data_IF_550785424932
#
_entry.id   IF_550785424932
#
_cell.length_a   1.000
_cell.length_b   1.000
_cell.length_c   1.000
_cell.angle_alpha   90.00
_cell.angle_beta   90.00
_cell.angle_gamma   90.00
#
_symmetry.space_group_name_H-M   'P 1'
#
loop_
_entity.id
_entity.type
_entity.pdbx_description
1 polymer ?
#
# COMPACT_ATOMS: atom_id res chain seq x y z
N UNK A 1 -9.62 32.99 3.66
CA UNK A 1 -10.29 31.93 3.63
C UNK A 1 -9.64 30.65 5.04
N UNK A 2 -10.31 30.18 5.23
CA UNK A 2 -9.87 29.04 6.32
C UNK A 2 -8.91 27.61 5.39
N UNK A 3 -8.28 26.66 6.47
CA UNK A 3 -7.68 25.88 5.75
C UNK A 3 -8.24 24.19 5.57
N UNK A 4 -10.04 24.19 6.37
CA UNK A 4 -11.27 23.76 6.30
C UNK A 4 -11.90 24.03 4.77
N UNK A 5 -12.22 25.31 4.66
CA UNK A 5 -12.37 25.65 3.19
C UNK A 5 -11.92 25.55 1.92
N UNK A 6 -10.06 25.66 2.14
CA UNK A 6 -9.64 25.38 0.93
C UNK A 6 -9.28 24.02 0.74
N UNK A 7 -9.71 22.95 1.82
CA UNK A 7 -10.01 21.42 1.91
C UNK A 7 -11.07 20.99 1.00
N UNK A 8 -12.37 21.71 2.03
CA UNK A 8 -13.70 21.79 0.92
C UNK A 8 -12.92 21.87 -0.73
N UNK A 9 -12.48 23.21 -0.98
CA UNK A 9 -12.35 23.49 -2.39
C UNK A 9 -11.57 22.41 -3.14
N UNK A 10 -10.49 21.88 -2.72
CA UNK A 10 -9.28 20.93 -3.11
C UNK A 10 -10.20 19.42 -3.55
N UNK A 11 -11.23 19.40 -2.55
CA UNK A 11 -11.90 18.05 -2.98
C UNK A 11 -13.09 18.20 -3.92
N UNK A 12 -13.29 19.35 -4.27
CA UNK A 12 -13.64 19.65 -5.77
C UNK A 12 -13.36 19.74 -6.97
N UNK A 13 -12.29 20.17 -6.34
CA UNK A 13 -11.42 20.32 -7.74
C UNK A 13 -10.65 19.15 -9.17
N UNK A 14 -9.89 19.77 -10.10
CA UNK A 14 -9.75 18.58 -11.29
C UNK A 14 -8.78 17.89 -10.53
N UNK A 15 -7.58 18.70 -9.81
CA UNK A 15 -6.34 17.93 -9.43
C UNK A 15 -6.45 16.79 -8.75
N UNK A 16 -7.59 17.05 -7.23
CA UNK A 16 -7.90 16.05 -6.37
C UNK A 16 -9.11 15.14 -7.35
N UNK A 17 -9.84 14.98 -8.43
CA UNK A 17 -10.82 14.36 -8.56
C UNK A 17 -10.01 13.18 -9.75
N UNK A 18 -8.33 13.89 -10.56
CA UNK A 18 -7.71 12.68 -11.59
C UNK A 18 -7.04 11.65 -10.57
N UNK A 19 -6.84 11.97 -9.26
CA UNK A 19 -6.03 11.21 -8.46
C UNK A 19 -6.78 9.83 -8.66
N UNK A 20 -5.90 9.08 -8.16
CA UNK A 20 -6.31 7.15 -8.61
C UNK A 20 -7.16 6.99 -6.52
N UNK A 21 -8.06 6.12 -6.97
CA UNK A 21 -9.40 6.37 -5.62
C UNK A 21 -8.33 5.78 -4.61
N UNK A 22 -7.18 4.90 -4.60
CA UNK A 22 -6.08 4.88 -3.38
C UNK A 22 -5.68 6.01 -2.46
N UNK A 23 -4.85 6.48 -3.86
CA UNK A 23 -5.16 8.08 -3.39
C UNK A 23 -5.19 9.19 -2.65
N UNK A 24 -7.12 9.67 -3.47
CA UNK A 24 -8.03 9.97 -2.82
C UNK A 24 -8.55 9.21 -1.07
N UNK A 25 -8.59 8.31 -0.71
CA UNK A 25 -8.61 7.71 0.04
C UNK A 25 -7.82 8.05 1.02
N UNK A 26 -6.29 8.05 1.06
CA UNK A 26 -5.12 8.31 1.39
C UNK A 26 -5.19 9.83 1.54
N UNK A 27 -5.91 11.16 0.41
CA UNK A 27 -5.36 11.92 0.92
C UNK A 27 -6.74 12.40 1.67
N UNK A 28 -8.00 11.90 1.82
CA UNK A 28 -8.85 12.51 2.54
C UNK A 28 -8.37 11.90 4.43
N UNK A 29 -8.10 10.84 4.29
CA UNK A 29 -8.01 10.00 5.71
C UNK A 29 -6.53 11.12 6.17
N UNK A 30 -5.66 11.52 5.78
CA UNK A 30 -4.48 12.35 6.15
C UNK A 30 -4.53 13.68 6.62
N UNK A 31 -5.48 14.54 5.44
CA UNK A 31 -5.95 15.78 5.64
C UNK A 31 -6.79 16.05 6.60
N UNK A 32 -7.59 14.78 6.71
CA UNK A 32 -8.73 14.63 7.86
C UNK A 32 -8.06 15.04 9.39
N UNK A 33 -7.01 14.17 9.47
CA UNK A 33 -6.10 14.12 10.75
C UNK A 33 -5.24 15.69 10.78
N UNK A 34 -4.78 16.14 10.00
CA UNK A 34 -4.37 17.31 9.72
C UNK A 34 -5.34 18.83 10.15
N UNK A 35 -6.52 18.92 10.16
CA UNK A 35 -7.37 19.51 10.02
C UNK A 35 -7.69 19.36 11.26
N UNK A 36 -7.86 18.51 11.92
CA UNK A 36 -8.17 18.16 13.47
C UNK A 36 -7.38 18.16 14.71
N UNK A 37 -5.79 18.28 13.84
CA UNK A 37 -4.57 18.48 14.84
C UNK A 37 -4.82 19.71 15.87
N UNK A 38 -5.21 19.44 17.21
CA UNK A 38 -4.79 20.76 17.76
C UNK A 38 -3.45 20.89 18.16
N UNK A 39 -2.72 22.23 17.91
CA UNK A 39 -1.58 22.88 18.21
C UNK A 39 -1.53 23.25 18.93
N UNK A 40 -1.93 24.61 19.55
CA UNK A 40 -2.03 26.10 21.01
C UNK A 40 -3.66 25.64 21.30
N UNK A 41 -3.48 25.66 22.33
CA UNK A 41 -4.71 26.27 23.07
C UNK A 41 -5.99 25.56 21.88
N UNK A 42 -5.73 24.66 21.99
CA UNK A 42 -7.22 23.55 21.65
C UNK A 42 -7.68 23.92 20.22
N UNK A 43 -6.91 25.23 19.26
CA UNK A 43 -7.85 25.64 18.21
C UNK A 43 -7.16 24.33 17.20
N UNK A 44 -7.66 23.99 16.66
CA UNK A 44 -7.63 23.00 15.64
C UNK A 44 -7.05 23.77 14.34
N UNK A 45 -6.19 22.81 13.35
CA UNK A 45 -5.28 23.77 12.70
C UNK A 45 -6.04 23.94 11.41
N UNK A 46 -7.36 22.94 11.05
CA UNK A 46 -8.32 23.48 10.11
C UNK A 46 -9.30 24.47 9.99
N UNK A 47 -9.50 25.30 11.68
CA UNK A 47 -9.57 26.24 12.11
C UNK A 47 -8.94 27.74 11.68
N UNK A 48 -7.26 27.57 11.41
CA UNK A 48 -6.48 28.51 10.98
C UNK A 48 -6.81 29.29 9.43
N UNK A 49 -6.90 30.70 9.56
CA UNK A 49 -6.96 31.49 8.40
C UNK A 49 -5.39 31.10 7.62
N UNK A 50 -5.51 30.83 6.24
CA UNK A 50 -4.51 30.74 5.64
C UNK A 50 -3.20 31.67 5.68
N UNK A 51 -3.89 33.18 5.85
CA UNK A 51 -2.37 33.76 6.59
C UNK A 51 -2.45 34.02 8.12
N UNK A 52 -2.68 32.81 8.43
CA UNK A 52 -2.33 32.77 9.56
C UNK A 52 -1.42 31.96 10.55
N UNK A 53 -1.25 31.10 9.19
CA UNK A 53 -0.48 29.94 9.50
C UNK A 53 1.23 30.43 9.02
N UNK A 54 1.53 30.61 10.26
CA UNK A 54 3.32 30.66 10.62
C UNK A 54 4.21 29.31 9.89
N UNK A 55 5.10 29.74 9.70
CA UNK A 55 6.46 28.26 9.75
C UNK A 55 6.47 27.93 11.39
N UNK A 56 6.55 28.53 12.47
CA UNK A 56 6.34 27.86 14.34
C UNK A 56 5.62 27.61 14.07
N UNK A 57 4.06 27.40 13.41
CA UNK A 57 3.10 26.69 13.92
C UNK A 57 3.20 25.48 12.82
N UNK A 58 3.95 25.37 11.95
CA UNK A 58 4.04 24.11 11.00
C UNK A 58 5.20 23.36 11.21
N UNK A 59 6.26 24.00 12.09
CA UNK A 59 7.73 23.05 12.86
C UNK A 59 6.41 22.64 14.17
N UNK A 60 5.66 23.17 14.94
CA UNK A 60 4.92 22.77 16.11
C UNK A 60 4.46 21.46 15.26
N UNK A 61 3.30 21.41 14.89
CA UNK A 61 2.33 20.66 13.76
C UNK A 61 2.91 19.42 14.07
N UNK A 62 4.14 19.88 12.78
CA UNK A 62 5.38 18.27 12.44
C UNK A 62 5.87 17.35 13.75
N UNK A 63 6.15 18.66 14.88
CA UNK A 63 6.39 17.93 16.42
C UNK A 63 5.35 16.59 16.79
N UNK A 64 4.25 17.39 16.83
CA UNK A 64 3.09 16.75 17.53
C UNK A 64 3.13 15.45 16.68
N UNK A 65 3.09 15.66 15.58
CA UNK A 65 2.77 14.36 14.48
C UNK A 65 3.91 13.39 14.37
N UNK A 66 5.01 13.49 15.11
CA UNK A 66 6.33 13.02 15.22
C UNK A 66 6.04 12.32 16.66
N UNK A 67 5.22 12.43 17.99
CA UNK A 67 5.01 11.55 18.88
C UNK A 67 4.62 10.44 18.36
N UNK A 68 3.35 10.36 17.08
CA UNK A 68 2.67 8.93 16.98
C UNK A 68 3.38 8.55 15.74
N UNK A 69 4.90 9.22 15.41
CA UNK A 69 5.68 7.98 14.50
C UNK A 69 5.70 8.72 13.20
N UNK A 70 7.37 9.05 13.00
CA UNK A 70 7.95 9.67 12.26
C UNK A 70 7.39 9.53 10.72
N UNK A 71 7.59 8.30 10.28
CA UNK A 71 6.68 7.51 9.17
C UNK A 71 5.73 8.44 8.81
N UNK A 72 4.29 7.72 9.71
CA UNK A 72 3.07 9.01 9.77
C UNK A 72 3.12 10.66 9.69
N UNK A 73 4.14 11.23 10.56
CA UNK A 73 3.91 12.53 10.19
C UNK A 73 4.51 13.19 9.07
N UNK A 74 5.53 12.33 8.53
CA UNK A 74 6.33 12.58 7.35
C UNK A 74 4.65 12.39 6.24
N UNK A 75 3.80 11.55 6.18
CA UNK A 75 2.78 11.17 5.38
C UNK A 75 1.75 12.60 5.15
N UNK A 76 1.59 13.16 6.84
CA UNK A 76 0.80 14.18 7.29
C UNK A 76 1.31 15.56 6.33
N UNK A 77 2.27 15.58 6.58
CA UNK A 77 3.54 16.64 5.95
C UNK A 77 3.57 16.36 4.42
N UNK A 78 3.20 15.62 4.03
CA UNK A 78 3.27 15.82 2.33
C UNK A 78 1.77 16.09 1.83
N UNK A 79 0.77 15.60 2.36
CA UNK A 79 -0.33 15.98 2.42
C UNK A 79 -1.06 17.06 2.65
N UNK A 80 -0.22 18.19 3.38
CA UNK A 80 -0.73 19.38 3.48
C UNK A 80 0.37 20.14 2.98
N UNK A 81 1.40 19.84 2.51
CA UNK A 81 1.80 20.45 1.56
C UNK A 81 1.08 20.65 0.39
N UNK A 82 0.39 19.49 -0.37
CA UNK A 82 -0.26 19.06 -1.55
C UNK A 82 -1.36 20.37 -1.56
N UNK A 83 -1.98 20.37 -0.50
CA UNK A 83 -2.92 21.18 -0.18
C UNK A 83 -2.73 22.58 -0.40
N UNK A 84 -1.65 23.09 0.71
CA UNK A 84 -1.22 24.78 0.34
C UNK A 84 -0.34 24.84 -0.90
N UNK A 85 -0.01 24.30 -1.60
CA UNK A 85 0.37 24.64 -2.89
C UNK A 85 -0.73 24.98 -3.74
N UNK A 86 -1.64 23.98 -3.45
CA UNK A 86 -2.80 24.18 -4.84
C UNK A 86 -3.68 25.82 -4.30
N UNK A 87 -3.55 25.64 -2.86
CA UNK A 87 -4.14 27.22 -2.07
C UNK A 87 -3.26 28.34 -3.06
N UNK A 88 -1.78 27.84 -2.89
CA UNK A 88 -0.72 28.90 -3.82
C UNK A 88 -1.19 29.41 -5.22
N UNK A 89 -1.60 28.05 -6.03
CA UNK A 89 -2.18 28.26 -7.61
C UNK A 89 -3.36 28.58 -7.71
N UNK A 90 -4.25 28.75 -6.39
CA UNK A 90 -5.57 29.30 -6.82
C UNK A 90 -5.93 30.59 -6.18
N UNK A 91 -4.19 31.19 -6.13
CA UNK A 91 -4.37 32.88 -5.49
C UNK A 91 -4.48 32.97 -3.78
N UNK A 92 -4.89 31.37 -3.31
CA UNK A 92 -5.35 32.07 -1.90
C UNK A 92 -4.33 32.30 -0.59
N UNK A 93 -3.35 31.87 -0.62
CA UNK A 93 -1.91 32.36 -0.19
C UNK A 93 -0.47 32.55 -1.13
N UNK A 94 0.19 33.19 -0.54
CA UNK A 94 1.76 33.72 -1.19
C UNK A 94 2.49 32.43 -0.67
N UNK A 95 2.26 31.85 0.21
CA UNK A 95 3.65 30.73 1.23
C UNK A 95 2.76 29.81 1.61
N UNK A 96 3.66 28.83 1.44
CA UNK A 96 3.30 27.35 2.02
C UNK A 96 4.03 27.45 3.12
N UNK A 97 3.84 27.16 4.76
CA UNK A 97 4.90 27.60 5.64
C UNK A 97 5.81 26.24 6.23
N UNK A 98 4.82 24.92 5.18
CA UNK A 98 5.37 23.68 5.81
C UNK A 98 6.47 23.63 4.46
N UNK A 99 6.91 23.91 3.94
CA UNK A 99 7.86 23.74 2.25
C UNK A 99 8.92 23.92 3.01
N UNK A 100 9.89 24.41 3.99
CA UNK A 100 10.97 24.39 4.27
C UNK A 100 11.64 23.34 5.39
N UNK A 101 10.24 22.99 6.25
CA UNK A 101 10.43 21.62 7.19
C UNK A 101 11.19 20.39 6.72
N UNK A 102 12.27 20.00 7.07
CA UNK A 102 13.00 18.83 6.51
C UNK A 102 12.03 17.47 6.98
N UNK A 103 11.70 16.73 6.69
CA UNK A 103 11.66 15.46 7.24
C UNK A 103 12.68 14.47 8.00
N UNK A 104 12.16 14.10 8.82
CA UNK A 104 13.03 13.38 9.82
C UNK A 104 12.90 11.93 8.74
N UNK A 105 14.39 11.54 8.55
CA UNK A 105 14.63 10.37 8.51
C UNK A 105 14.09 9.04 8.98
N UNK A 106 13.64 8.37 8.23
CA UNK A 106 13.21 6.74 8.51
C UNK A 106 14.01 6.48 8.21
N UNK A 107 14.17 5.01 8.85
CA UNK A 107 15.50 4.00 9.23
C UNK A 107 14.72 2.66 8.27
N UNK A 108 15.00 2.08 7.45
CA UNK A 108 14.41 1.31 6.39
C UNK A 108 14.39 0.14 7.30
N UNK A 109 13.46 -0.91 7.33
CA UNK A 109 13.92 -2.59 7.71
C UNK A 109 14.93 -2.76 6.92
N UNK A 110 15.98 -3.91 7.19
CA UNK A 110 16.99 -4.27 6.25
C UNK A 110 16.49 -6.03 6.56
N UNK A 111 14.87 -6.24 7.06
CA UNK A 111 14.94 -8.00 6.94
C UNK A 111 14.78 -8.34 5.70
N UNK A 112 15.30 -9.34 5.70
CA UNK A 112 15.21 -10.26 4.44
C UNK A 112 14.71 -11.84 5.00
N UNK A 113 14.12 -12.75 4.55
CA UNK A 113 14.05 -13.75 4.68
C UNK A 113 15.02 -15.09 4.04
N UNK A 114 15.47 -16.27 4.87
CA UNK A 114 16.27 -17.00 4.80
C UNK A 114 15.11 -17.88 3.61
N UNK A 115 16.55 -18.69 2.58
CA UNK A 115 15.64 -19.69 1.73
C UNK A 115 14.55 -20.77 2.60
N UNK A 116 15.15 -21.00 3.89
CA UNK A 116 14.74 -22.17 4.69
C UNK A 116 13.39 -21.55 5.22
N UNK A 117 13.29 -20.15 5.66
CA UNK A 117 12.08 -19.88 5.69
C UNK A 117 11.15 -19.57 4.77
N UNK A 118 11.40 -19.45 3.80
CA UNK A 118 10.27 -19.47 2.03
C UNK A 118 9.84 -20.90 1.97
N UNK A 119 10.76 -22.41 2.23
CA UNK A 119 10.61 -23.13 1.57
C UNK A 119 9.32 -23.93 3.11
N UNK A 120 9.67 -23.48 4.54
CA UNK A 120 8.70 -23.98 5.44
C UNK A 120 7.81 -22.54 5.25
N UNK A 121 7.52 -21.94 4.52
CA UNK A 121 6.48 -20.55 4.58
C UNK A 121 5.69 -22.03 3.39
N UNK A 122 6.08 -22.11 2.55
CA UNK A 122 5.48 -22.30 1.28
C UNK A 122 4.91 -23.92 1.28
N UNK A 123 5.45 -24.44 2.35
CA UNK A 123 5.06 -25.97 2.48
C UNK A 123 3.46 -25.63 3.78
N UNK A 124 3.88 -25.10 4.45
CA UNK A 124 2.56 -24.82 5.69
C UNK A 124 1.82 -23.99 4.19
N UNK A 125 1.91 -23.04 3.73
CA UNK A 125 0.46 -22.78 2.82
C UNK A 125 -0.02 -23.84 2.21
N UNK A 126 0.86 -24.75 1.16
CA UNK A 126 0.05 -25.61 0.41
C UNK A 126 -0.53 -26.70 1.27
N UNK A 127 0.18 -27.04 2.65
CA UNK A 127 -0.28 -28.16 2.95
C UNK A 127 -2.35 -27.87 2.98
N UNK A 128 -2.93 -27.10 3.46
CA UNK A 128 -4.31 -26.63 3.54
C UNK A 128 -4.56 -26.02 2.12
N UNK A 129 -6.04 -26.36 1.56
CA UNK A 129 -6.81 -25.43 0.18
C UNK A 129 -6.88 -23.74 0.77
N UNK A 130 -7.11 -23.57 2.05
CA UNK A 130 -7.61 -22.45 2.20
C UNK A 130 -6.49 -21.61 2.16
N UNK A 131 -5.34 -21.68 2.35
CA UNK A 131 -4.05 -21.08 2.60
C UNK A 131 -3.39 -20.93 1.08
N UNK A 132 -3.62 -22.13 0.60
CA UNK A 132 -2.97 -22.60 -0.72
C UNK A 132 -2.72 -20.73 -2.29
N UNK A 133 -3.94 -19.83 -1.94
CA UNK A 133 -3.41 -19.38 -2.45
C UNK A 133 -2.30 -17.78 -2.32
N UNK A 134 -2.35 -18.01 -1.05
CA UNK A 134 -1.95 -17.09 -0.23
C UNK A 134 -0.18 -17.37 -0.55
N UNK A 135 0.09 -18.86 -0.55
CA UNK A 135 1.36 -19.39 -0.71
C UNK A 135 1.77 -18.82 -1.84
N UNK A 136 0.65 -19.00 -3.21
CA UNK A 136 0.94 -18.82 -4.57
C UNK A 136 1.36 -17.21 -4.65
N UNK A 137 0.75 -16.04 -4.10
CA UNK A 137 0.87 -14.93 -4.25
C UNK A 137 2.65 -14.77 -3.24
N UNK A 138 2.82 -15.30 -2.14
CA UNK A 138 3.84 -14.95 -1.76
C UNK A 138 5.68 -15.83 -2.52
N UNK A 139 5.19 -16.80 -3.40
CA UNK A 139 5.99 -17.67 -4.32
C UNK A 139 6.12 -16.51 -5.33
N UNK A 140 5.30 -16.50 -5.98
CA UNK A 140 5.46 -15.43 -7.15
C UNK A 140 5.72 -14.33 -7.02
N UNK A 141 5.71 -13.18 -5.45
CA UNK A 141 6.28 -12.33 -5.16
C UNK A 141 7.40 -12.42 -5.10
N UNK A 142 8.08 -13.72 -4.22
CA UNK A 142 9.59 -14.29 -4.22
C UNK A 142 10.35 -14.29 -5.76
N UNK A 143 10.03 -15.02 -6.10
CA UNK A 143 10.32 -15.63 -7.22
C UNK A 143 10.30 -14.59 -8.61
N UNK A 144 9.52 -13.76 -8.68
CA UNK A 144 9.38 -12.56 -9.88
C UNK A 144 9.87 -11.34 -9.39
N UNK A 145 10.34 -11.23 -7.79
CA UNK A 145 10.66 -9.78 -7.38
C UNK A 145 9.73 -8.73 -7.39
N UNK A 146 8.22 -9.09 -7.68
CA UNK A 146 6.65 -8.28 -7.63
C UNK A 146 6.50 -7.87 -6.67
N UNK A 147 5.11 -6.90 -6.69
CA UNK A 147 4.28 -6.29 -5.39
C UNK A 147 3.40 -7.40 -5.23
N UNK A 148 3.60 -7.36 -3.73
CA UNK A 148 2.34 -8.64 -3.23
C UNK A 148 0.62 -7.96 -3.56
N UNK A 149 0.71 -6.60 -4.26
CA UNK A 149 -0.46 -5.92 -4.58
C UNK A 149 -0.76 -6.18 -6.26
N UNK A 150 0.67 -6.06 -7.08
CA UNK A 150 0.18 -6.38 -8.16
C UNK A 150 -0.12 -8.60 -8.09
N UNK A 151 0.83 -9.19 -7.83
CA UNK A 151 0.85 -10.79 -7.33
C UNK A 151 -0.72 -11.30 -7.11
N UNK A 152 -1.25 -10.11 -6.07
CA UNK A 152 -2.59 -10.75 -5.44
C UNK A 152 -3.66 -10.43 -6.60
N UNK A 153 -3.50 -9.63 -7.83
CA UNK A 153 -4.48 -9.43 -8.39
C UNK A 153 -4.04 -9.57 -9.93
N UNK A 154 -2.72 -10.82 -10.06
CA UNK A 154 -2.99 -11.80 -11.49
C UNK A 154 -3.95 -12.37 -11.51
N UNK A 155 -4.15 -12.24 -13.24
CA UNK A 155 -5.32 -13.45 -13.56
C UNK A 155 -4.70 -14.30 -14.75
N UNK A 156 -5.40 -15.07 -14.81
CA UNK A 156 -5.32 -16.31 -15.45
C UNK A 156 -4.18 -15.64 -17.17
N UNK A 157 -4.97 -14.56 -17.51
CA UNK A 157 -5.05 -13.88 -18.96
C UNK A 157 -3.20 -13.43 -18.90
N UNK A 158 -2.82 -13.39 -17.63
CA UNK A 158 -1.29 -12.41 -17.42
C UNK A 158 -0.58 -14.04 -17.81
N UNK A 159 -0.92 -15.16 -17.89
CA UNK A 159 0.09 -16.75 -17.79
C UNK A 159 0.03 -17.23 -19.29
N UNK A 160 1.07 -17.54 -19.21
CA UNK A 160 0.99 -18.75 -20.25
C UNK A 160 1.84 -20.16 -19.96
N UNK A 161 0.95 -21.31 -19.11
CA UNK A 161 1.34 -22.49 -18.58
C UNK A 161 2.16 -22.90 -19.71
N UNK A 162 1.74 -22.87 -20.61
CA UNK A 162 2.17 -24.07 -22.01
C UNK A 162 4.07 -23.68 -22.30
N UNK A 163 4.34 -22.24 -22.54
CA UNK A 163 5.28 -21.10 -22.49
C UNK A 163 6.10 -21.10 -21.21
N UNK A 164 5.41 -21.27 -20.40
CA UNK A 164 6.46 -20.97 -19.05
C UNK A 164 6.56 -19.46 -18.64
N UNK A 165 5.86 -18.88 -19.36
CA UNK A 165 5.81 -17.47 -19.26
C UNK A 165 4.17 -16.36 -18.72
N UNK A 166 5.28 -15.63 -18.03
CA UNK A 166 4.27 -14.49 -17.09
C UNK A 166 4.28 -12.97 -17.82
N UNK A 167 3.23 -11.68 -18.26
CA UNK A 167 3.07 -10.95 -18.63
C UNK A 167 2.32 -9.84 -17.81
N UNK A 168 3.13 -8.96 -17.58
CA UNK A 168 2.32 -8.06 -16.32
C UNK A 168 2.81 -6.48 -16.78
N UNK A 169 1.43 -5.99 -16.64
CA UNK A 169 1.55 -4.52 -16.32
C UNK A 169 1.27 -3.97 -14.87
N UNK A 170 2.98 -3.48 -14.43
CA UNK A 170 3.20 -2.89 -12.74
C UNK A 170 2.28 -1.49 -12.61
N UNK A 171 0.80 -2.05 -11.50
CA UNK A 171 0.20 -1.31 -11.18
C UNK A 171 0.31 0.07 -10.92
N UNK A 172 1.58 0.26 -10.30
CA UNK A 172 2.49 1.60 -9.94
C UNK A 172 3.41 2.71 -10.90
N UNK A 173 4.26 1.85 -11.78
CA UNK A 173 4.72 2.31 -12.54
C UNK A 173 4.58 2.11 -13.66
N UNK A 174 3.36 1.31 -14.31
CA UNK A 174 3.11 0.61 -15.60
C UNK A 174 3.87 0.32 -16.34
N UNK A 175 5.12 -0.04 -15.75
CA UNK A 175 6.15 -1.38 -16.52
C UNK A 175 5.70 -2.34 -16.97
N UNK A 176 6.05 -2.91 -18.31
CA UNK A 176 6.06 -4.00 -18.78
C UNK A 176 6.85 -4.94 -18.16
N UNK A 177 6.16 -6.07 -17.83
CA UNK A 177 7.63 -7.45 -16.97
C UNK A 177 6.75 -8.45 -17.86
N UNK A 178 7.90 -8.94 -18.43
CA UNK A 178 8.14 -10.73 -18.96
C UNK A 178 8.83 -11.41 -17.90
N UNK A 179 8.39 -12.53 -17.48
CA UNK A 179 8.99 -13.63 -16.65
C UNK A 179 9.21 -14.71 -16.75
N UNK A 180 10.11 -15.58 -16.72
CA UNK A 180 9.35 -17.18 -16.77
C UNK A 180 9.05 -17.46 -16.04
N UNK A 181 8.41 -18.84 -15.59
CA UNK A 181 7.61 -19.62 -14.67
C UNK A 181 8.96 -20.55 -14.08
N UNK A 182 9.17 -20.74 -12.98
CA UNK A 182 9.86 -21.92 -13.22
C UNK A 182 9.00 -23.38 -13.07
N UNK A 183 9.47 -24.18 -12.59
CA UNK A 183 8.94 -25.70 -12.96
C UNK A 183 7.95 -25.89 -11.77
N UNK A 184 8.48 -25.41 -10.67
CA UNK A 184 7.80 -25.83 -9.01
C UNK A 184 6.73 -24.59 -9.49
N UNK A 185 6.55 -23.42 -9.50
CA UNK A 185 5.44 -22.52 -9.46
C UNK A 185 4.90 -23.04 -10.88
N UNK A 186 4.72 -23.53 -11.90
CA UNK A 186 3.63 -23.91 -12.83
C UNK A 186 3.25 -25.33 -12.34
N UNK A 187 3.74 -26.08 -11.89
CA UNK A 187 2.80 -27.00 -11.04
C UNK A 187 1.92 -26.82 -10.41
N UNK A 188 2.19 -26.07 -9.37
CA UNK A 188 1.21 -25.39 -8.37
C UNK A 188 0.19 -24.13 -9.47
N UNK A 189 0.90 -23.71 -10.11
CA UNK A 189 0.02 -22.92 -11.26
C UNK A 189 -1.25 -23.89 -12.16
N UNK A 190 -0.51 -24.99 -12.44
CA UNK A 190 -1.40 -25.76 -12.93
C UNK A 190 -2.69 -26.35 -12.09
N UNK A 191 -2.06 -26.58 -11.04
CA UNK A 191 -3.24 -27.59 -9.75
C UNK A 191 -4.20 -26.66 -9.12
N UNK A 192 -3.74 -24.99 -9.46
CA UNK A 192 -4.98 -23.70 -8.80
C UNK A 192 -5.63 -23.64 -9.94
N UNK A 193 -5.08 -23.87 -11.23
CA UNK A 193 -6.02 -23.57 -12.48
C UNK A 193 -7.06 -25.00 -12.31
N UNK A 194 -6.76 -26.00 -12.01
CA UNK A 194 -7.91 -27.10 -12.33
C UNK A 194 -8.74 -26.57 -10.82
N UNK A 195 -8.79 -26.06 -10.00
CA UNK A 195 -9.64 -26.04 -8.51
C UNK A 195 -10.12 -24.18 -9.38
N UNK A 196 -9.49 -23.57 -9.97
CA UNK A 196 -9.94 -22.33 -9.77
C UNK A 196 -9.69 -20.99 -11.33
N UNK A 197 -9.98 -22.38 -12.20
CA UNK A 197 -9.68 -22.08 -13.86
C UNK A 197 -10.73 -21.05 -14.48
N UNK A 198 -11.92 -21.70 -13.85
CA UNK A 198 -13.35 -20.86 -13.92
C UNK A 198 -13.57 -19.73 -13.50
N UNK A 199 -12.22 -18.73 -13.11
CA UNK A 199 -12.73 -17.30 -12.78
C UNK A 199 -11.23 -16.53 -12.57
N UNK A 200 -11.35 -15.44 -12.97
CA UNK A 200 -10.30 -14.62 -13.36
C UNK A 200 -9.37 -14.54 -12.67
N UNK A 201 -8.87 -14.80 -11.47
CA UNK A 201 -8.00 -14.49 -10.37
C UNK A 201 -6.85 -15.98 -10.61
N UNK A 202 -5.48 -15.71 -10.44
CA UNK A 202 -4.69 -16.79 -9.99
C UNK A 202 -4.80 -17.28 -8.45
N UNK A 203 -5.04 -16.11 -8.05
CA UNK A 203 -4.64 -16.52 -6.38
C UNK A 203 -6.18 -15.95 -5.55
N UNK A 204 -7.25 -15.90 -5.76
CA UNK A 204 -8.66 -15.85 -5.14
C UNK A 204 -8.63 -16.43 -3.78
N UNK A 205 -9.65 -15.59 -3.52
CA UNK A 205 -10.16 -15.77 -1.72
C UNK A 205 -10.78 -17.40 -1.88
N UNK A 206 -10.89 -18.37 -1.03
CA UNK A 206 -11.33 -19.59 -1.22
C UNK A 206 -12.29 -19.85 -1.20
N UNK A 207 -13.39 -19.03 -0.64
CA UNK A 207 -14.70 -18.66 -0.88
C UNK A 207 -14.97 -17.87 -1.46
N UNK A 208 -16.30 -17.55 -2.31
CA UNK A 208 -17.13 -16.69 -2.96
C UNK A 208 -17.55 -15.62 -2.17
N UNK A 209 -17.38 -14.16 -2.50
CA UNK A 209 -18.65 -13.54 -1.82
C UNK A 209 -19.57 -12.94 -2.53
N UNK A 210 -20.78 -13.20 -2.24
CA UNK A 210 -22.16 -12.49 -3.43
C UNK A 210 -21.54 -13.67 -4.48
N UNK A 211 -21.45 -14.71 -4.62
CA UNK A 211 -21.67 -15.53 -5.85
C UNK A 211 -19.95 -15.50 -6.97
N UNK A 212 -18.96 -14.67 -6.21
CA UNK A 212 -17.99 -14.12 -7.11
C UNK A 212 -16.57 -14.63 -6.43
N UNK A 213 -15.84 -14.92 -6.89
CA UNK A 213 -14.52 -15.09 -6.70
C UNK A 213 -13.56 -13.85 -6.18
N UNK A 214 -12.85 -13.21 -5.28
CA UNK A 214 -12.20 -11.89 -4.91
C UNK A 214 -10.81 -11.93 -4.85
N UNK A 215 -10.54 -11.11 -4.78
CA UNK A 215 -8.39 -11.47 -4.51
C UNK A 215 -8.86 -10.90 -3.16
N UNK A 216 -7.80 -11.23 -2.69
CA UNK A 216 -7.27 -10.20 -1.11
C UNK A 216 -7.32 -9.31 -1.33
N UNK A 217 -7.80 -8.41 -0.01
CA UNK A 217 -7.24 -7.55 0.23
C UNK A 217 -6.25 -7.01 0.92
N UNK A 218 -5.10 -5.87 0.49
CA UNK A 218 -4.15 -5.67 0.99
C UNK A 218 -4.15 -5.40 2.49
N UNK A 219 -4.65 -5.15 3.45
CA UNK A 219 -5.43 -5.60 5.40
C UNK A 219 -5.01 -6.93 5.09
N UNK A 220 -6.65 -7.45 4.77
CA UNK A 220 -6.60 -9.09 5.39
C UNK A 220 -5.21 -10.11 4.92
N UNK A 221 -5.06 -9.48 3.64
CA UNK A 221 -3.35 -10.93 3.03
C UNK A 221 -2.82 -10.83 4.10
N UNK A 222 -1.77 -9.63 4.82
CA UNK A 222 -1.03 -9.72 5.30
C UNK A 222 -1.47 -10.57 6.76
N UNK A 223 -2.59 -10.03 7.82
CA UNK A 223 -3.09 -10.52 8.48
C UNK A 223 -3.24 -12.38 8.40
N UNK A 224 -3.58 -12.95 7.32
CA UNK A 224 -3.79 -14.25 7.31
C UNK A 224 -2.07 -14.60 6.89
N UNK A 225 -1.47 -14.21 6.08
CA UNK A 225 -0.09 -15.43 5.72
C UNK A 225 0.53 -14.59 7.53
N UNK A 226 0.15 -13.83 8.18
CA UNK A 226 0.82 -13.98 9.45
C UNK A 226 0.31 -15.23 10.25
N UNK A 227 -0.76 -15.45 10.26
CA UNK A 227 -1.44 -16.81 10.68
C UNK A 227 -1.23 -18.28 10.04
N UNK A 228 -0.20 -18.16 8.79
CA UNK A 228 0.65 -19.04 7.80
C UNK A 228 2.08 -18.94 8.68
N UNK A 229 2.67 -17.51 8.43
CA UNK A 229 4.24 -17.74 9.05
C UNK A 229 3.82 -18.38 10.59
N UNK A 230 2.88 -18.13 11.66
CA UNK A 230 3.09 -18.88 12.94
C UNK A 230 3.15 -20.29 12.98
N UNK A 231 2.17 -20.90 12.10
CA UNK A 231 2.24 -22.34 11.99
C UNK A 231 3.47 -22.67 11.48
N UNK A 232 3.84 -22.06 10.60
CA UNK A 232 4.96 -22.45 10.24
C UNK A 232 6.53 -22.45 10.59
N UNK A 233 5.99 -21.65 12.18
CA UNK A 233 7.10 -21.59 13.31
C UNK A 233 8.28 -19.83 13.14
N UNK A 234 7.79 -19.66 12.07
CA UNK A 234 8.77 -18.26 11.18
C UNK A 234 8.81 -17.27 12.49
N UNK A 235 9.93 -16.20 12.23
CA UNK A 235 10.04 -15.24 13.08
C UNK A 235 8.70 -14.11 12.34
N UNK A 236 8.22 -13.26 14.00
CA UNK A 236 7.66 -12.38 14.01
C UNK A 236 8.37 -11.24 13.47
N UNK A 237 9.43 -11.16 13.45
CA UNK A 237 10.08 -9.55 12.15
C UNK A 237 9.80 -9.64 10.96
N UNK A 238 9.37 -11.48 10.35
CA UNK A 238 9.59 -11.40 8.74
C UNK A 238 8.16 -11.18 8.21
N UNK A 239 8.17 -10.33 7.42
CA UNK A 239 6.62 -9.57 6.84
C UNK A 239 6.55 -10.30 5.32
N UNK A 240 5.43 -10.55 4.84
CA UNK A 240 5.28 -11.06 3.38
C UNK A 240 5.85 -10.38 2.30
N UNK A 241 5.81 -8.38 2.37
CA UNK A 241 6.46 -7.71 1.72
C UNK A 241 7.83 -7.64 1.55
N UNK A 242 8.53 -8.38 2.47
CA UNK A 242 10.06 -8.29 2.53
C UNK A 242 10.62 -9.51 1.41
N UNK A 243 9.59 -10.39 1.28
CA UNK A 243 10.07 -11.58 -0.26
C UNK A 243 10.29 -11.01 -1.22
N UNK A 244 9.98 -9.36 -1.59
CA UNK A 244 10.36 -9.15 -2.93
C UNK A 244 11.92 -8.59 -2.66
N UNK A 245 12.48 -8.43 -1.90
CA UNK A 245 13.73 -7.58 -1.59
C UNK A 245 14.87 -9.26 -1.06
N UNK A 246 14.05 -10.49 -0.48
CA UNK A 246 14.89 -11.42 -0.34
C UNK A 246 15.39 -12.30 -1.69
#
# INVERSE_FOLDING_TARGET
MKVNNLLEEYYLSFEYNNLREETKAQYKYFLGIVCSTNIVSSKKLGSYKLSDLTTKLAKLSYNKWCERGVSFANHLMSVIRVLLNYGINMEHCNVNPFSNIKKRVVTHRKVVWKKEDVIRFLDTAYSDFKTRSIGLIAQMAYEWCQRLGDMRLLKWDNLDLEEKRMYLQQSKRRAEVFLPISDELNEMLLQQKNDYGFQEYVAPRPRPFRGSYKPYSLVKLPILARKVMNSAGLSNELRLSDLRRT
#
